data_IF_169226398106
#
_entry.id   IF_169226398106
#
_cell.length_a   1.000
_cell.length_b   1.000
_cell.length_c   1.000
_cell.angle_alpha   90.00
_cell.angle_beta   90.00
_cell.angle_gamma   90.00
#
_symmetry.space_group_name_H-M   'P 1'
#
loop_
_entity.id
_entity.type
_entity.pdbx_description
1 polymer ?
#
# COMPACT_ATOMS: atom_id res chain seq x y z
N UNK A 1 -44.88 -52.01 -9.88
CA UNK A 1 -43.42 -51.36 -10.47
C UNK A 1 -43.48 -50.22 -9.24
N UNK A 2 -42.52 -49.98 -8.48
CA UNK A 2 -42.16 -49.19 -6.95
C UNK A 2 -40.84 -48.38 -7.64
N UNK A 3 -40.89 -47.07 -7.76
CA UNK A 3 -40.13 -46.15 -8.46
C UNK A 3 -39.31 -45.89 -6.64
N UNK A 4 -37.96 -46.19 -6.70
CA UNK A 4 -37.19 -45.14 -5.88
C UNK A 4 -36.84 -44.04 -5.68
N UNK A 5 -37.26 -43.21 -5.25
CA UNK A 5 -36.65 -42.35 -5.37
C UNK A 5 -35.33 -41.98 -4.46
N UNK A 6 -34.33 -42.50 -4.43
CA UNK A 6 -32.68 -41.69 -3.42
C UNK A 6 -32.38 -40.22 -3.50
N UNK A 7 -33.29 -39.68 -2.26
CA UNK A 7 -32.47 -38.70 -1.97
C UNK A 7 -30.76 -38.28 -1.74
N UNK A 8 -30.14 -37.81 -2.87
CA UNK A 8 -29.02 -37.24 -2.45
C UNK A 8 -28.77 -35.89 -1.60
N UNK A 9 -28.21 -36.70 -0.69
CA UNK A 9 -28.06 -35.61 0.82
C UNK A 9 -26.41 -35.12 0.29
N UNK A 10 -26.68 -33.58 0.11
CA UNK A 10 -25.38 -32.87 -0.28
C UNK A 10 -24.96 -32.43 1.46
N UNK A 11 -24.08 -33.15 1.85
CA UNK A 11 -22.94 -32.20 2.93
C UNK A 11 -22.58 -31.29 2.35
N UNK A 12 -22.77 -30.53 3.37
CA UNK A 12 -22.19 -28.88 3.75
C UNK A 12 -21.16 -29.05 4.57
N UNK A 13 -19.98 -28.75 4.41
CA UNK A 13 -18.67 -29.12 4.74
C UNK A 13 -19.07 -27.75 5.51
N UNK A 14 -19.28 -27.32 6.25
CA UNK A 14 -18.92 -25.88 6.75
C UNK A 14 -17.37 -25.73 6.97
N UNK A 15 -16.44 -24.79 6.36
CA UNK A 15 -15.16 -24.61 7.13
C UNK A 15 -16.08 -23.35 8.20
N UNK A 16 -15.50 -24.18 9.61
CA UNK A 16 -15.34 -22.96 10.33
C UNK A 16 -13.62 -22.64 10.03
N UNK A 17 -13.46 -21.57 10.08
CA UNK A 17 -12.37 -20.76 9.87
C UNK A 17 -11.99 -21.09 11.36
N UNK A 18 -11.60 -21.83 12.21
CA UNK A 18 -10.98 -21.50 13.86
C UNK A 18 -10.27 -20.10 13.69
N UNK A 19 -10.97 -19.35 14.44
CA UNK A 19 -10.31 -18.35 15.19
C UNK A 19 -9.03 -19.17 15.92
N UNK A 20 -8.02 -18.54 15.46
CA UNK A 20 -6.65 -19.09 16.30
C UNK A 20 -7.23 -17.86 17.31
N UNK A 21 -7.53 -18.19 18.29
CA UNK A 21 -6.97 -17.48 19.76
C UNK A 21 -5.50 -16.98 19.76
N UNK A 22 -5.88 -15.53 19.51
CA UNK A 22 -4.44 -15.26 19.16
C UNK A 22 -3.83 -14.70 20.96
N UNK A 23 -3.34 -15.77 21.72
CA UNK A 23 -2.90 -15.51 23.45
C UNK A 23 -2.39 -14.05 22.99
N UNK A 24 -2.69 -13.21 24.44
CA UNK A 24 -2.07 -12.11 24.32
C UNK A 24 -0.41 -12.62 24.54
N UNK A 25 0.22 -11.31 24.15
CA UNK A 25 2.06 -11.18 24.12
C UNK A 25 2.11 -11.03 25.46
N UNK A 26 2.75 -12.20 26.97
CA UNK A 26 2.84 -12.10 27.66
C UNK A 26 4.62 -11.93 28.10
N UNK A 27 5.13 -10.60 27.93
CA UNK A 27 6.48 -10.31 28.03
C UNK A 27 7.13 -10.54 29.39
N UNK A 28 7.85 -10.15 29.97
CA UNK A 28 8.79 -10.48 31.16
C UNK A 28 7.81 -9.47 31.65
N UNK A 29 7.26 -8.26 31.46
CA UNK A 29 6.82 -7.50 32.22
C UNK A 29 5.05 -7.38 32.14
N UNK A 30 4.47 -8.18 31.67
CA UNK A 30 3.28 -8.16 31.54
C UNK A 30 2.82 -8.44 29.79
N UNK A 31 0.89 -8.61 29.94
CA UNK A 31 0.53 -8.68 28.94
C UNK A 31 0.78 -7.33 27.76
N UNK A 32 1.19 -7.22 26.79
CA UNK A 32 0.91 -5.82 25.68
C UNK A 32 -0.43 -6.07 25.38
N UNK A 33 -1.65 -5.11 25.44
CA UNK A 33 -2.90 -4.94 25.25
C UNK A 33 -2.70 -4.40 23.79
N UNK A 34 -3.67 -5.16 22.60
CA UNK A 34 -3.33 -4.37 21.83
C UNK A 34 -4.68 -2.93 21.46
N UNK A 35 -4.11 -2.32 20.96
CA UNK A 35 -4.81 -0.67 21.29
C UNK A 35 -3.99 0.54 20.37
N UNK A 36 -4.45 1.95 20.69
CA UNK A 36 -3.66 2.87 19.84
C UNK A 36 -2.16 3.74 21.05
N UNK A 37 -1.04 3.70 20.39
CA UNK A 37 -0.55 4.33 21.10
C UNK A 37 0.10 5.49 20.66
N UNK A 38 0.74 6.21 20.99
CA UNK A 38 1.37 7.61 20.70
C UNK A 38 2.38 8.00 21.30
N UNK A 39 3.38 9.25 20.86
CA UNK A 39 4.66 9.08 21.42
C UNK A 39 5.44 10.40 20.67
N UNK A 40 6.62 10.62 20.85
CA UNK A 40 7.43 11.16 20.10
C UNK A 40 8.85 10.63 20.28
N UNK A 41 9.15 10.37 18.90
CA UNK A 41 10.24 9.56 18.72
C UNK A 41 11.63 10.62 17.54
N UNK A 42 12.62 10.57 18.43
CA UNK A 42 13.76 11.69 17.30
C UNK A 42 12.68 13.41 16.85
N UNK A 43 11.89 13.39 17.71
CA UNK A 43 11.35 14.80 17.44
C UNK A 43 10.04 14.32 16.40
N UNK A 44 9.75 13.33 15.73
CA UNK A 44 8.94 13.50 15.39
C UNK A 44 7.63 12.64 16.23
N UNK A 45 6.49 12.71 15.56
CA UNK A 45 4.95 12.35 16.19
C UNK A 45 4.79 11.18 15.89
N UNK A 46 5.08 9.96 17.17
CA UNK A 46 4.51 8.75 16.18
C UNK A 46 2.73 8.47 16.93
N UNK A 47 2.38 7.53 15.76
CA UNK A 47 1.12 7.14 16.12
C UNK A 47 0.84 5.30 15.64
N UNK A 48 0.44 4.89 16.16
CA UNK A 48 0.55 3.01 16.66
C UNK A 48 -0.48 3.06 17.07
N UNK A 49 -0.86 1.94 15.52
CA UNK A 49 -2.56 1.49 16.17
C UNK A 49 -2.12 -0.93 15.93
N UNK A 50 -2.57 -1.08 17.30
CA UNK A 50 -1.85 -2.54 17.33
C UNK A 50 -3.66 -3.67 17.21
N UNK A 51 -3.66 -4.21 16.34
CA UNK A 51 -4.81 -5.19 16.64
C UNK A 51 -4.73 -6.83 16.95
N UNK A 52 -5.45 -7.30 17.80
CA UNK A 52 -5.32 -8.92 17.93
C UNK A 52 -4.94 -9.48 16.97
N UNK A 53 -5.43 -9.60 15.44
CA UNK A 53 -5.04 -10.29 14.53
C UNK A 53 -3.83 -9.94 13.67
N UNK A 54 -2.81 -9.26 14.21
CA UNK A 54 -1.61 -8.72 14.41
C UNK A 54 -1.42 -8.34 13.11
N UNK A 55 -2.42 -7.66 13.05
CA UNK A 55 -2.49 -5.93 11.89
C UNK A 55 -1.80 -4.44 12.66
N UNK A 56 -1.33 -3.78 12.10
CA UNK A 56 -1.04 -2.82 12.50
C UNK A 56 -1.29 -1.39 11.59
N UNK A 57 -1.54 -0.42 11.85
CA UNK A 57 -1.07 0.80 10.93
C UNK A 57 -0.23 1.89 12.23
N UNK A 58 1.11 2.36 11.52
CA UNK A 58 1.94 2.83 11.94
C UNK A 58 2.18 4.01 11.19
N UNK A 59 2.37 5.40 11.88
CA UNK A 59 2.79 6.93 11.23
C UNK A 59 3.95 7.12 12.21
N UNK A 60 4.22 7.99 10.80
CA UNK A 60 6.13 8.60 12.26
C UNK A 60 6.38 9.90 11.39
N UNK A 61 6.10 10.94 11.93
CA UNK A 61 5.64 12.16 10.58
C UNK A 61 4.89 12.16 9.71
N UNK A 62 5.38 12.27 8.53
CA UNK A 62 4.72 12.19 7.39
C UNK A 62 4.48 10.60 6.63
N UNK A 63 5.25 9.78 6.99
CA UNK A 63 5.25 8.09 6.92
C UNK A 63 4.48 7.36 7.66
N UNK A 64 3.26 6.76 6.65
CA UNK A 64 2.54 5.70 6.82
C UNK A 64 2.85 4.07 6.29
N UNK A 65 2.91 3.47 7.25
CA UNK A 65 2.50 2.12 7.17
C UNK A 65 2.06 1.18 7.62
N UNK A 66 1.46 0.36 6.92
CA UNK A 66 0.70 -0.62 7.23
C UNK A 66 1.19 -2.19 6.82
N UNK A 67 0.93 -3.02 8.07
CA UNK A 67 1.55 -4.42 7.40
C UNK A 67 0.89 -5.27 9.14
N UNK A 68 1.62 -6.53 9.31
CA UNK A 68 1.47 -7.43 10.34
C UNK A 68 3.21 -6.76 11.01
N UNK A 69 2.09 -7.55 13.06
CA UNK A 69 3.28 -7.22 13.31
C UNK A 69 3.43 -9.06 14.33
N UNK A 70 4.75 -9.49 14.72
CA UNK A 70 4.62 -10.57 15.46
C UNK A 70 5.86 -10.15 16.80
N UNK A 71 5.61 -11.41 17.62
CA UNK A 71 5.91 -10.92 19.49
C UNK A 71 7.28 -11.75 18.72
N UNK A 72 8.45 -10.67 19.72
CA UNK A 72 9.82 -11.50 19.83
C UNK A 72 10.55 -11.36 21.27
N UNK A 73 9.60 -12.32 21.14
CA UNK A 73 10.03 -13.27 22.86
C UNK A 73 11.66 -13.09 23.70
N UNK A 74 12.47 -13.22 22.87
CA UNK A 74 14.10 -12.73 23.46
C UNK A 74 14.18 -11.82 23.58
N UNK A 75 13.57 -10.72 22.74
CA UNK A 75 13.84 -9.56 22.98
C UNK A 75 12.87 -8.79 24.02
N UNK A 76 11.91 -8.98 24.36
CA UNK A 76 10.47 -8.73 25.29
C UNK A 76 9.86 -8.04 24.42
N UNK A 77 9.96 -8.11 23.11
CA UNK A 77 8.90 -7.04 22.29
C UNK A 77 8.35 -7.42 20.83
N UNK A 78 7.82 -6.49 20.26
CA UNK A 78 7.52 -6.62 19.32
C UNK A 78 8.07 -6.34 17.88
N UNK A 79 7.31 -7.42 16.39
CA UNK A 79 8.74 -6.21 15.67
C UNK A 79 7.56 -6.07 14.54
N UNK A 80 7.59 -4.91 14.33
CA UNK A 80 7.12 -4.47 12.89
C UNK A 80 7.45 -4.71 11.36
N UNK A 81 6.90 -5.68 10.41
CA UNK A 81 6.95 -5.17 9.67
C UNK A 81 6.54 -3.83 8.30
N UNK A 82 7.97 -3.45 8.09
CA UNK A 82 7.07 -1.73 7.49
C UNK A 82 6.98 -1.97 5.99
N UNK A 83 7.72 -3.35 5.37
CA UNK A 83 7.51 -3.88 3.81
C UNK A 83 8.52 -3.52 3.32
N UNK A 84 10.04 -3.98 3.83
CA UNK A 84 10.95 -4.39 3.64
C UNK A 84 12.08 -3.68 4.78
N UNK A 85 11.76 -3.10 5.74
CA UNK A 85 12.41 -2.68 6.70
C UNK A 85 11.31 -3.34 8.46
N UNK A 86 12.51 -3.31 8.75
CA UNK A 86 11.22 -3.78 10.27
C UNK A 86 11.63 -2.98 11.69
N UNK A 87 10.78 -2.55 12.16
CA UNK A 87 10.65 -1.93 13.79
C UNK A 87 10.36 -2.96 14.81
N UNK A 88 11.98 -2.29 15.61
CA UNK A 88 11.32 -3.44 16.87
C UNK A 88 11.04 -2.58 17.92
N UNK A 89 10.06 -2.81 19.14
CA UNK A 89 9.20 -2.15 20.27
C UNK A 89 9.47 -3.12 20.89
N UNK A 90 10.67 -2.56 22.23
CA UNK A 90 10.45 -3.27 23.74
C UNK A 90 8.86 -2.80 24.36
N UNK A 91 8.76 -4.07 24.61
CA UNK A 91 7.06 -4.40 25.71
C UNK A 91 7.34 -3.57 26.89
N UNK A 92 7.72 -2.28 27.97
CA UNK A 92 8.02 -1.97 28.81
C UNK A 92 6.76 -2.19 30.24
N UNK A 93 5.83 -2.23 29.66
CA UNK A 93 4.59 -2.70 30.33
C UNK A 93 3.42 -2.74 29.66
N UNK A 94 2.27 -3.03 30.10
CA UNK A 94 0.90 -3.15 29.32
C UNK A 94 0.34 -1.63 28.61
N UNK A 95 1.06 -0.59 29.15
CA UNK A 95 0.42 0.94 28.17
C UNK A 95 1.89 1.09 27.86
N UNK A 96 3.03 0.88 27.70
CA UNK A 96 4.19 1.41 27.19
C UNK A 96 4.92 0.86 26.07
N UNK A 97 5.70 1.26 25.49
CA UNK A 97 6.39 0.62 24.25
C UNK A 97 7.41 1.20 23.49
N UNK A 98 8.96 0.85 23.90
CA UNK A 98 9.95 1.80 23.79
C UNK A 98 10.33 1.12 22.39
N UNK A 99 10.68 2.10 21.65
CA UNK A 99 11.59 1.87 20.33
C UNK A 99 12.80 1.41 20.74
N UNK A 100 13.17 0.37 19.89
CA UNK A 100 14.59 0.20 20.08
C UNK A 100 15.75 0.91 19.87
N UNK A 101 16.43 1.22 20.92
CA UNK A 101 17.40 1.94 21.00
C UNK A 101 17.17 3.95 21.04
N UNK A 102 16.26 3.87 21.53
CA UNK A 102 15.65 5.01 22.04
C UNK A 102 15.75 5.09 23.62
N UNK A 103 16.34 6.45 23.85
CA UNK A 103 16.54 6.67 25.47
C UNK A 103 16.16 5.67 26.76
N UNK A 104 17.28 5.31 27.62
CA UNK A 104 16.70 4.89 28.82
C UNK A 104 15.85 5.44 29.67
N UNK A 105 15.62 6.84 29.79
CA UNK A 105 15.24 8.10 30.85
C UNK A 105 13.22 8.03 29.88
N UNK A 106 13.41 7.36 29.05
CA UNK A 106 11.67 6.81 28.50
C UNK A 106 11.19 8.21 27.70
N UNK A 107 12.23 9.07 27.37
CA UNK A 107 11.88 10.13 26.25
C UNK A 107 11.93 9.06 24.83
N UNK A 108 11.02 9.43 24.13
CA UNK A 108 10.62 8.57 23.07
C UNK A 108 10.07 6.92 23.23
N UNK A 109 9.27 6.89 24.31
CA UNK A 109 8.64 5.49 24.50
C UNK A 109 7.23 6.11 24.10
N UNK A 110 6.10 5.13 23.25
CA UNK A 110 5.31 5.01 22.96
C UNK A 110 4.24 4.76 24.15
N UNK A 111 3.08 5.63 24.24
CA UNK A 111 2.21 5.54 25.75
C UNK A 111 0.89 5.03 24.68
N UNK A 112 0.00 4.23 25.40
CA UNK A 112 -1.43 3.89 25.03
C UNK A 112 -2.24 4.84 25.42
N UNK A 113 -3.07 4.96 24.54
CA UNK A 113 -3.86 6.19 24.52
C UNK A 113 -4.97 6.03 25.45
N UNK A 114 -5.57 6.72 26.64
CA UNK A 114 -6.86 6.33 27.29
C UNK A 114 -8.47 6.83 26.42
N UNK A 115 -8.29 6.82 25.19
CA UNK A 115 -9.18 6.93 24.14
C UNK A 115 -8.73 6.17 23.29
N UNK A 116 -8.29 5.13 22.59
CA UNK A 116 -7.97 4.41 21.30
C UNK A 116 -8.49 5.06 20.38
N UNK A 117 -8.50 5.68 19.48
CA UNK A 117 -8.89 5.80 18.43
C UNK A 117 -8.00 5.61 17.20
N UNK A 118 -8.59 4.65 16.04
CA UNK A 118 -7.41 4.55 14.87
C UNK A 118 -7.30 5.93 14.22
N UNK A 119 -6.03 5.57 13.71
CA UNK A 119 -5.97 6.95 12.63
C UNK A 119 -6.20 6.86 11.22
N UNK A 120 -6.66 7.67 10.91
CA UNK A 120 -6.93 8.00 9.47
C UNK A 120 -5.70 7.89 8.61
N UNK A 121 -5.50 6.94 7.78
CA UNK A 121 -3.83 6.88 6.89
C UNK A 121 -4.32 6.53 5.31
N UNK A 122 -3.49 7.57 4.69
CA UNK A 122 -3.17 7.44 3.35
C UNK A 122 -2.15 6.85 2.54
N UNK A 123 -2.74 5.29 1.93
CA UNK A 123 -1.24 5.26 1.27
C UNK A 123 -1.49 4.34 -0.07
N UNK A 124 -0.76 3.73 -0.80
CA UNK A 124 -0.99 2.71 -1.81
C UNK A 124 -1.51 1.42 -1.78
N UNK A 125 -2.55 1.14 -1.69
CA UNK A 125 -2.82 0.14 -1.29
C UNK A 125 -3.20 -1.01 -2.22
N UNK A 126 -3.31 -2.27 -2.26
CA UNK A 126 -3.10 -3.26 -3.10
C UNK A 126 -4.05 -4.49 -2.14
N UNK A 127 -4.73 -4.63 -2.58
CA UNK A 127 -5.58 -5.92 -2.38
C UNK A 127 -6.67 -6.94 -3.37
N UNK A 128 -7.37 -7.90 -2.17
CA UNK A 128 -8.40 -8.73 -3.15
C UNK A 128 -9.97 -7.91 -2.84
N UNK A 129 -10.19 -7.46 -4.03
CA UNK A 129 -11.70 -6.54 -4.07
C UNK A 129 -12.70 -8.00 -4.25
N UNK A 130 -13.67 -7.95 -3.50
CA UNK A 130 -14.77 -8.90 -3.77
C UNK A 130 -15.78 -7.49 -3.63
N UNK A 131 -17.01 -8.05 -5.09
CA UNK A 131 -18.52 -6.82 -5.24
C UNK A 131 -19.53 -8.11 -5.12
N UNK A 132 -20.23 -7.88 -3.69
CA UNK A 132 -21.60 -8.51 -3.53
C UNK A 132 -22.56 -7.72 -3.33
N UNK A 133 -24.09 -8.32 -3.88
CA UNK A 133 -24.77 -7.32 -3.36
C UNK A 133 -25.49 -5.87 -3.21
N UNK A 134 -24.51 -4.88 -4.36
CA UNK A 134 -24.35 -3.51 -4.19
C UNK A 134 -23.40 -3.10 -2.79
N UNK A 135 -22.27 -4.15 -2.31
CA UNK A 135 -21.52 -3.73 -1.50
C UNK A 135 -20.28 -4.63 -2.45
N UNK A 136 -18.92 -3.41 -1.77
CA UNK A 136 -17.39 -4.19 -1.60
C UNK A 136 -17.33 -3.74 -0.51
N UNK A 137 -16.00 -4.92 -0.69
CA UNK A 137 -15.38 -5.16 -0.11
C UNK A 137 -13.66 -5.56 -0.39
N UNK A 138 -12.52 -5.58 0.39
CA UNK A 138 -11.51 -5.60 0.33
C UNK A 138 -10.47 -6.14 1.31
N UNK A 139 -10.01 -7.45 1.13
CA UNK A 139 -8.55 -7.60 1.99
C UNK A 139 -7.73 -7.05 1.59
N UNK A 140 -6.68 -6.46 2.54
CA UNK A 140 -5.60 -5.66 2.18
C UNK A 140 -4.82 -6.68 2.58
N UNK A 141 -3.82 -6.65 1.43
CA UNK A 141 -2.59 -7.87 1.16
C UNK A 141 -1.79 -7.75 1.99
N UNK A 142 -1.20 -6.38 2.63
CA UNK A 142 -0.09 -5.84 3.38
C UNK A 142 -0.60 -6.60 5.04
N UNK A 143 -2.22 -6.23 5.41
CA UNK A 143 -2.51 -6.39 6.82
C UNK A 143 -3.10 -7.75 6.74
N UNK A 144 -3.55 -8.04 5.78
CA UNK A 144 -4.65 -9.56 5.58
C UNK A 144 -6.17 -8.82 6.28
N UNK A 145 -6.26 -7.64 6.73
CA UNK A 145 -7.85 -7.10 7.00
C UNK A 145 -8.72 -6.95 6.10
N UNK A 146 -9.66 -7.49 6.85
CA UNK A 146 -11.14 -6.91 5.38
C UNK A 146 -11.73 -5.38 5.79
N UNK A 147 -12.08 -4.60 4.76
CA UNK A 147 -12.50 -3.30 4.49
C UNK A 147 -14.15 -3.07 3.86
N UNK A 148 -14.46 -2.58 4.41
CA UNK A 148 -16.13 -2.13 3.85
C UNK A 148 -15.02 -1.04 2.73
N UNK A 149 -15.29 -0.83 1.45
CA UNK A 149 -14.97 0.65 0.38
C UNK A 149 -16.43 1.46 0.37
N UNK A 150 -16.11 2.79 0.18
CA UNK A 150 -16.69 3.92 0.39
C UNK A 150 -17.01 4.04 -0.93
N UNK A 151 -18.43 4.27 -0.86
CA UNK A 151 -18.99 4.59 -2.62
C UNK A 151 -18.75 6.72 -2.65
N UNK A 152 -17.28 6.57 -2.58
CA UNK A 152 -17.04 7.71 -2.77
C UNK A 152 -15.81 8.03 -3.47
N UNK A 153 -14.98 8.88 -4.20
CA UNK A 153 -13.62 9.05 -4.42
C UNK A 153 -14.01 8.28 -6.30
N UNK A 154 -12.68 7.71 -6.26
CA UNK A 154 -12.84 6.93 -7.23
C UNK A 154 -13.74 5.24 -7.33
N UNK A 155 -14.19 5.45 -6.60
CA UNK A 155 -15.53 3.88 -6.78
C UNK A 155 -15.70 3.47 -8.00
N UNK A 156 -16.31 4.59 -8.46
CA UNK A 156 -17.12 3.87 -9.74
C UNK A 156 -16.10 3.44 -10.99
N UNK A 157 -15.07 4.08 -11.12
CA UNK A 157 -13.86 3.69 -11.82
C UNK A 157 -13.69 1.94 -11.58
N UNK A 158 -13.32 2.26 -10.04
CA UNK A 158 -12.86 0.62 -9.48
C UNK A 158 -14.08 -0.67 -9.61
N UNK A 159 -15.39 0.49 -9.68
CA UNK A 159 -16.19 -0.95 -9.46
C UNK A 159 -16.49 -1.02 -11.15
N UNK A 160 -16.58 -0.25 -12.54
CA UNK A 160 -16.45 -0.65 -13.58
C UNK A 160 -15.45 -1.76 -14.14
N UNK A 161 -14.35 -1.38 -13.81
CA UNK A 161 -13.12 -1.99 -13.59
C UNK A 161 -13.31 -3.18 -13.29
N UNK A 162 -13.80 -3.72 -11.93
CA UNK A 162 -14.11 -4.88 -10.99
C UNK A 162 -15.00 -5.29 -12.22
N UNK A 163 -16.27 -5.13 -12.38
CA UNK A 163 -17.51 -6.11 -12.98
C UNK A 163 -16.35 -6.10 -14.21
N UNK A 164 -15.75 -5.55 -14.87
CA UNK A 164 -15.08 -5.60 -16.26
C UNK A 164 -13.98 -6.80 -16.19
N UNK A 165 -13.70 -7.09 -15.56
CA UNK A 165 -12.28 -8.33 -15.23
C UNK A 165 -13.24 -9.37 -14.46
N UNK A 166 -14.58 -9.72 -14.03
CA UNK A 166 -14.52 -10.60 -13.14
C UNK A 166 -15.38 -11.85 -14.12
N UNK A 167 -14.93 -13.04 -13.55
CA UNK A 167 -15.78 -14.45 -15.09
C UNK A 167 -17.07 -14.64 -14.04
N UNK A 168 -16.76 -14.30 -12.72
CA UNK A 168 -18.46 -14.74 -11.93
C UNK A 168 -18.38 -13.73 -10.89
N UNK A 169 -19.92 -13.83 -9.96
CA UNK A 169 -20.48 -13.16 -9.31
C UNK A 169 -19.15 -13.64 -8.39
N UNK A 170 -19.38 -12.00 -7.51
CA UNK A 170 -17.77 -12.29 -5.74
C UNK A 170 -17.14 -13.19 -6.07
N UNK A 171 -16.47 -13.03 -7.63
CA UNK A 171 -14.85 -13.60 -8.08
C UNK A 171 -13.85 -12.12 -7.30
N UNK A 172 -13.41 -13.30 -6.11
CA UNK A 172 -12.20 -12.17 -5.79
C UNK A 172 -11.21 -11.35 -7.24
N UNK A 173 -11.14 -9.96 -7.12
CA UNK A 173 -9.89 -9.67 -7.89
C UNK A 173 -8.85 -9.15 -6.99
N UNK A 174 -7.73 -8.99 -7.90
CA UNK A 174 -6.45 -8.33 -7.21
C UNK A 174 -6.47 -6.69 -7.46
N UNK A 175 -6.39 -5.79 -7.27
CA UNK A 175 -6.34 -4.54 -7.28
C UNK A 175 -5.52 -3.46 -6.55
N UNK A 176 -5.18 -2.41 -6.79
CA UNK A 176 -4.10 -1.56 -6.52
C UNK A 176 -5.10 -0.08 -7.08
N UNK A 177 -4.92 1.13 -5.64
CA UNK A 177 -5.12 2.24 -5.50
C UNK A 177 -4.66 2.86 -4.86
N UNK A 178 -4.65 4.68 -5.07
CA UNK A 178 -4.51 4.49 -3.47
C UNK A 178 -5.76 5.32 -2.55
N UNK A 179 -5.56 5.15 -1.66
CA UNK A 179 -6.53 4.44 -0.78
C UNK A 179 -6.71 5.75 0.98
N UNK A 180 -7.53 6.25 0.99
CA UNK A 180 -7.87 6.54 2.40
C UNK A 180 -8.57 5.46 3.16
N UNK A 181 -8.12 5.49 4.16
CA UNK A 181 -8.44 4.56 5.69
C UNK A 181 -8.86 4.90 6.27
N UNK A 182 -10.11 5.45 6.34
CA UNK A 182 -10.47 6.08 7.89
C UNK A 182 -11.75 5.24 8.98
N UNK A 183 -11.99 5.73 10.01
CA UNK A 183 -13.23 5.50 10.64
C UNK A 183 -14.43 5.90 10.12
N UNK A 184 -15.35 5.37 9.33
CA UNK A 184 -16.60 5.97 8.76
C UNK A 184 -18.10 5.24 9.82
N UNK A 185 -18.82 6.20 10.29
CA UNK A 185 -20.30 5.70 10.68
C UNK A 185 -21.03 4.25 9.40
N UNK A 186 -21.22 3.38 10.34
CA UNK A 186 -21.89 2.83 9.75
C UNK A 186 -23.64 2.50 10.00
N UNK A 187 -24.68 2.09 8.89
CA UNK A 187 -26.00 2.32 8.71
C UNK A 187 -26.62 2.39 10.70
N UNK A 188 -25.59 0.89 10.39
CA UNK A 188 -25.84 -0.09 11.73
C UNK A 188 -24.97 -0.50 12.36
N UNK A 189 -24.61 0.07 13.98
CA UNK A 189 -23.53 -0.28 14.60
C UNK A 189 -22.36 0.57 14.82
N UNK A 190 -21.33 0.51 15.83
CA UNK A 190 -20.36 1.01 15.85
C UNK A 190 -19.56 1.44 14.63
N UNK A 191 -18.74 2.78 14.86
CA UNK A 191 -17.75 2.95 13.04
C UNK A 191 -16.54 1.96 13.08
N UNK A 192 -16.05 1.68 11.61
CA UNK A 192 -15.56 0.83 11.13
C UNK A 192 -14.83 1.69 10.31
N UNK A 193 -13.25 1.19 9.79
CA UNK A 193 -12.40 1.50 9.48
C UNK A 193 -12.91 1.12 8.11
N UNK A 194 -12.68 2.36 6.84
CA UNK A 194 -13.83 2.17 5.30
C UNK A 194 -12.49 2.74 4.61
N UNK A 195 -12.00 1.65 3.97
CA UNK A 195 -10.92 2.37 2.35
C UNK A 195 -12.38 3.37 1.90
N UNK A 196 -11.59 4.13 1.33
CA UNK A 196 -11.83 5.44 0.23
C UNK A 196 -11.02 4.88 -1.06
N UNK A 197 -11.56 5.14 -1.88
CA UNK A 197 -10.57 4.78 -3.33
C UNK A 197 -10.42 6.57 -4.27
N UNK A 198 -9.42 7.14 -3.36
CA UNK A 198 -8.69 8.14 -3.38
C UNK A 198 -8.27 8.13 -5.21
N UNK A 199 -7.40 7.46 -5.43
CA UNK A 199 -7.30 7.45 -6.64
C UNK A 199 -7.45 5.33 -7.33
N UNK A 200 -7.88 5.15 -8.85
CA UNK A 200 -8.01 3.58 -8.79
C UNK A 200 -6.30 3.91 -9.72
N UNK A 201 -6.04 2.41 -9.63
CA UNK A 201 -4.85 2.30 -10.26
C UNK A 201 -5.63 1.17 -11.09
N UNK A 202 -5.38 -0.37 -10.69
CA UNK A 202 -5.99 -1.25 -12.02
C UNK A 202 -6.45 -2.41 -11.53
N UNK A 203 -7.27 -3.67 -11.90
CA UNK A 203 -8.02 -5.22 -12.03
C UNK A 203 -6.57 -5.95 -11.96
N UNK A 204 -6.53 -6.75 -11.81
CA UNK A 204 -6.12 -7.67 -12.39
C UNK A 204 -6.62 -9.24 -12.18
N UNK A 205 -7.35 -9.92 -13.11
CA UNK A 205 -7.64 -10.75 -13.34
C UNK A 205 -6.66 -12.22 -13.54
N UNK A 206 -6.88 -12.87 -12.50
CA UNK A 206 -5.99 -14.17 -11.72
C UNK A 206 -4.73 -13.90 -10.94
N UNK A 207 -4.69 -12.16 -10.46
CA UNK A 207 -3.64 -11.75 -9.40
C UNK A 207 -4.33 -12.27 -7.64
N UNK A 208 -3.60 -12.29 -7.30
CA UNK A 208 -3.03 -12.69 -5.36
C UNK A 208 -2.94 -11.42 -4.56
N UNK A 209 -2.36 -11.21 -3.70
CA UNK A 209 -1.91 -10.83 -2.99
C UNK A 209 -0.48 -11.44 -2.60
N UNK A 210 0.40 -12.18 -3.53
CA UNK A 210 1.54 -12.70 -3.71
C UNK A 210 2.25 -11.17 -5.03
N UNK A 211 1.44 -10.67 -5.39
CA UNK A 211 1.88 -9.75 -6.22
C UNK A 211 1.94 -8.43 -5.43
N UNK A 212 0.78 -8.27 -4.43
CA UNK A 212 0.89 -6.77 -3.52
C UNK A 212 2.04 -7.25 -2.20
N UNK A 213 2.39 -7.96 -1.81
CA UNK A 213 3.18 -8.34 -0.95
C UNK A 213 5.11 -8.28 -1.04
N UNK A 214 5.52 -8.80 -2.68
CA UNK A 214 6.28 -8.35 -3.29
C UNK A 214 7.03 -6.79 -2.70
N UNK A 215 7.90 -7.04 -2.15
CA UNK A 215 8.85 -5.73 -2.39
C UNK A 215 9.50 -5.61 -3.29
N UNK A 216 8.75 -4.98 -4.46
CA UNK A 216 9.42 -4.58 -5.79
C UNK A 216 10.46 -3.74 -5.40
N UNK A 217 11.59 -4.05 -5.90
CA UNK A 217 13.09 -2.72 -5.83
C UNK A 217 12.71 -1.73 -7.11
N UNK A 218 13.26 -0.77 -6.95
CA UNK A 218 13.00 -0.28 -8.49
C UNK A 218 13.70 -0.58 -9.77
N UNK A 219 14.42 -1.70 -9.65
CA UNK A 219 15.32 -2.58 -10.61
C UNK A 219 14.84 -3.25 -11.09
N UNK A 220 13.79 -4.44 -10.12
CA UNK A 220 13.02 -4.91 -10.39
C UNK A 220 11.86 -5.49 -11.29
N UNK A 221 11.64 -4.24 -11.82
CA UNK A 221 10.33 -3.85 -12.62
C UNK A 221 10.68 -3.11 -13.64
N UNK A 222 9.84 -3.07 -14.91
CA UNK A 222 9.44 -2.09 -15.78
C UNK A 222 8.18 -0.99 -15.45
N UNK A 223 8.65 0.10 -15.34
CA UNK A 223 7.30 0.91 -14.67
C UNK A 223 6.50 1.57 -15.78
N UNK A 224 5.52 1.42 -15.80
CA UNK A 224 4.78 2.15 -16.94
C UNK A 224 4.08 3.41 -16.13
N UNK A 225 4.62 4.59 -16.92
CA UNK A 225 3.88 6.08 -16.15
C UNK A 225 2.56 6.03 -16.57
N UNK A 226 1.78 6.25 -15.53
CA UNK A 226 0.23 6.57 -15.98
C UNK A 226 -0.16 7.94 -15.68
N UNK A 227 0.73 8.46 -14.50
CA UNK A 227 0.33 9.81 -14.69
C UNK A 227 1.77 10.67 -14.19
N UNK A 228 1.35 12.27 -15.03
CA UNK A 228 2.43 13.10 -14.48
C UNK A 228 1.66 14.57 -13.70
N UNK A 229 1.80 14.60 -12.32
CA UNK A 229 0.88 15.27 -11.62
C UNK A 229 -0.43 14.88 -11.90
N UNK A 230 -1.50 15.76 -11.96
CA UNK A 230 -2.39 15.84 -12.41
C UNK A 230 -3.20 15.28 -13.68
N UNK A 231 -2.01 15.02 -14.62
CA UNK A 231 -2.17 14.69 -16.28
C UNK A 231 -2.29 13.00 -15.67
N UNK A 232 -3.10 12.30 -16.82
CA UNK A 232 -3.34 10.46 -17.23
C UNK A 232 -2.42 10.85 -18.29
N UNK A 233 -1.74 9.84 -18.46
CA UNK A 233 -1.12 9.34 -19.86
C UNK A 233 -1.82 8.34 -20.73
N UNK A 234 -2.34 8.83 -21.60
CA UNK A 234 -3.18 8.13 -22.52
C UNK A 234 -2.29 7.42 -23.28
N UNK A 235 -1.88 6.24 -23.33
CA UNK A 235 -1.64 4.61 -24.18
C UNK A 235 -1.62 4.65 -25.46
N UNK A 236 -3.50 5.77 -25.72
CA UNK A 236 -3.78 5.20 -27.27
C UNK A 236 -3.20 6.37 -27.81
N UNK A 237 -2.78 7.27 -27.46
CA UNK A 237 -1.93 8.55 -28.29
C UNK A 237 -0.85 8.61 -28.67
N UNK A 238 0.16 7.35 -28.07
CA UNK A 238 1.65 7.08 -28.43
C UNK A 238 2.12 5.87 -28.47
N UNK A 239 2.69 5.81 -29.46
CA UNK A 239 3.42 5.27 -30.30
C UNK A 239 4.15 3.69 -29.40
N UNK A 240 4.28 4.23 -28.46
CA UNK A 240 5.09 3.22 -27.60
C UNK A 240 4.36 3.71 -25.97
N UNK A 241 4.18 2.70 -25.31
CA UNK A 241 3.65 2.70 -23.94
C UNK A 241 5.38 3.49 -22.96
N UNK A 242 4.68 4.82 -22.38
CA UNK A 242 5.44 4.96 -21.59
C UNK A 242 6.34 4.46 -20.48
N UNK A 243 7.42 4.57 -20.18
CA UNK A 243 8.09 3.79 -19.60
C UNK A 243 9.09 4.49 -18.58
N UNK A 244 9.14 3.72 -17.56
CA UNK A 244 10.69 3.73 -16.52
C UNK A 244 11.62 2.69 -16.72
N UNK A 245 12.85 2.64 -16.22
CA UNK A 245 13.68 1.22 -15.92
C UNK A 245 14.83 2.16 -14.98
N UNK A 246 14.73 1.06 -13.97
CA UNK A 246 15.87 1.45 -13.28
C UNK A 246 17.34 0.63 -13.42
N UNK A 247 18.72 0.81 -13.29
CA UNK A 247 19.80 -0.22 -13.20
C UNK A 247 20.31 0.09 -11.40
N UNK A 248 20.27 -0.56 -10.83
CA UNK A 248 21.34 -0.50 -9.66
C UNK A 248 22.50 -0.28 -9.88
N UNK A 249 23.06 -1.05 -11.16
CA UNK A 249 24.52 -1.91 -10.44
C UNK A 249 25.30 -0.79 -11.14
N UNK A 250 24.94 0.17 -12.11
CA UNK A 250 25.35 1.80 -12.63
C UNK A 250 24.87 3.50 -11.59
N UNK A 251 23.74 3.19 -11.56
CA UNK A 251 23.12 4.50 -10.60
C UNK A 251 22.29 4.89 -11.75
N UNK A 252 21.51 4.26 -12.75
CA UNK A 252 20.87 4.95 -13.91
C UNK A 252 19.60 4.69 -14.15
N UNK A 253 19.31 5.46 -14.81
CA UNK A 253 18.04 5.15 -15.51
C UNK A 253 17.50 5.47 -17.26
N UNK A 254 16.41 4.75 -17.51
CA UNK A 254 15.95 4.55 -19.13
C UNK A 254 14.45 5.06 -19.04
N UNK A 255 13.69 6.09 -19.75
CA UNK A 255 12.76 6.23 -19.70
C UNK A 255 12.53 6.77 -21.16
N UNK A 256 10.81 6.68 -21.59
CA UNK A 256 10.38 7.62 -22.48
C UNK A 256 8.79 7.69 -22.00
N UNK A 257 8.00 8.80 -22.40
CA UNK A 257 6.72 9.06 -22.27
C UNK A 257 5.82 8.82 -23.79
N UNK A 258 6.89 8.42 -24.89
CA UNK A 258 5.76 7.87 -25.95
C UNK A 258 6.53 8.25 -27.23
N UNK A 259 7.59 8.86 -27.24
CA UNK A 259 8.77 9.53 -28.33
C UNK A 259 10.12 9.52 -27.79
N UNK A 260 10.39 10.52 -27.45
CA UNK A 260 11.97 10.43 -27.06
C UNK A 260 12.18 9.86 -25.70
N UNK A 261 13.16 8.77 -25.83
CA UNK A 261 14.17 8.34 -24.93
C UNK A 261 15.01 9.05 -24.40
N UNK A 262 15.13 9.14 -22.89
CA UNK A 262 15.72 9.93 -21.61
C UNK A 262 16.47 8.76 -21.00
N UNK A 263 17.47 9.33 -20.72
CA UNK A 263 18.58 8.85 -20.37
C UNK A 263 19.11 9.83 -19.00
N UNK A 264 19.15 9.17 -17.43
CA UNK A 264 20.32 10.22 -16.51
C UNK A 264 20.85 9.28 -15.55
N UNK A 265 21.24 9.87 -14.47
CA UNK A 265 21.59 8.90 -13.33
C UNK A 265 20.61 9.35 -11.87
N UNK A 266 20.72 8.25 -11.24
CA UNK A 266 19.72 8.58 -9.91
C UNK A 266 20.66 8.42 -8.59
N UNK A 267 19.77 9.06 -7.53
CA UNK A 267 20.60 8.65 -6.76
C UNK A 267 19.49 7.81 -5.13
N UNK A 268 19.28 6.86 -4.43
CA UNK A 268 18.28 6.21 -3.73
C UNK A 268 18.93 5.87 -2.34
N UNK A 269 18.21 6.21 -1.20
CA UNK A 269 18.81 6.06 0.33
C UNK A 269 17.26 5.66 0.60
N UNK A 270 16.92 4.35 1.00
CA UNK A 270 15.45 4.38 1.63
C UNK A 270 14.70 4.88 1.08
N UNK A 271 13.45 5.51 1.32
CA UNK A 271 12.57 6.23 0.32
C UNK A 271 12.71 7.85 -0.29
N UNK A 272 14.33 8.04 0.48
CA UNK A 272 14.72 9.27 -0.38
C UNK A 272 15.07 9.02 -1.69
N UNK A 273 14.84 9.78 -2.94
CA UNK A 273 14.88 9.62 -4.46
C UNK A 273 15.06 10.65 -4.70
N UNK A 274 16.88 11.11 -5.84
CA UNK A 274 17.10 11.82 -6.67
C UNK A 274 17.40 11.70 -7.66
N UNK A 275 16.92 12.56 -8.94
CA UNK A 275 17.57 12.53 -10.45
C UNK A 275 18.54 13.44 -10.47
N UNK A 276 19.42 12.98 -11.24
CA UNK A 276 20.79 13.67 -11.55
C UNK A 276 20.61 14.33 -12.93
N UNK A 277 21.34 16.13 -12.78
CA UNK A 277 20.87 16.55 -13.93
C UNK A 277 22.36 16.91 -15.13
N UNK A 278 22.23 16.97 -16.26
CA UNK A 278 21.64 16.78 -16.84
C UNK A 278 20.44 15.53 -17.11
N UNK A 279 19.38 15.48 -17.82
CA UNK A 279 18.62 14.15 -18.34
C UNK A 279 18.98 14.12 -19.49
N UNK A 280 19.92 13.18 -20.32
CA UNK A 280 19.91 13.38 -21.76
C UNK A 280 18.53 12.70 -22.43
N UNK A 281 18.43 13.79 -23.43
CA UNK A 281 16.74 13.09 -24.83
C UNK A 281 17.33 12.90 -26.00
N UNK A 282 16.64 12.03 -26.68
CA UNK A 282 17.05 12.17 -28.32
C UNK A 282 16.27 13.18 -28.47
N UNK A 283 16.18 13.95 -29.97
CA UNK A 283 15.31 15.38 -30.45
C UNK A 283 14.90 14.86 -31.19
N UNK A 284 13.90 14.03 -31.62
CA UNK A 284 12.61 13.85 -32.22
C UNK A 284 11.73 14.63 -32.11
N UNK A 285 11.10 15.12 -33.39
CA UNK A 285 9.26 16.06 -33.38
C UNK A 285 8.58 15.35 -32.77
N UNK A 286 8.03 15.44 -31.65
CA UNK A 286 6.98 14.85 -31.10
C UNK A 286 5.59 15.40 -31.23
N UNK A 287 4.51 14.76 -31.41
CA UNK A 287 3.33 15.26 -31.71
C UNK A 287 2.29 15.65 -30.17
N UNK A 288 1.68 16.88 -30.50
CA UNK A 288 0.87 16.99 -29.51
C UNK A 288 0.25 15.88 -29.12
N UNK A 289 -0.24 15.43 -27.66
CA UNK A 289 0.29 16.52 -26.31
C UNK A 289 1.63 15.22 -25.77
N UNK A 290 2.66 14.80 -26.79
CA UNK A 290 3.63 13.88 -26.08
C UNK A 290 4.94 14.44 -26.01
N UNK A 291 4.81 15.66 -26.62
CA UNK A 291 6.11 16.82 -26.29
C UNK A 291 5.76 17.74 -25.09
N UNK A 292 4.29 18.21 -25.05
CA UNK A 292 3.99 18.43 -23.43
C UNK A 292 4.57 17.59 -22.16
N UNK A 293 3.88 16.30 -22.82
CA UNK A 293 4.39 14.98 -21.49
C UNK A 293 6.05 14.75 -21.45
N UNK A 294 6.90 15.37 -22.32
CA UNK A 294 8.18 14.81 -22.12
C UNK A 294 9.05 16.29 -21.92
N UNK A 295 8.38 17.21 -21.36
CA UNK A 295 8.63 18.44 -20.85
C UNK A 295 8.09 18.05 -19.07
N UNK A 296 7.11 17.88 -18.75
CA UNK A 296 6.18 17.90 -17.61
C UNK A 296 6.74 16.84 -17.21
N UNK A 297 7.30 15.29 -17.79
CA UNK A 297 8.26 14.50 -17.07
C UNK A 297 9.73 15.14 -16.94
N UNK A 298 10.69 15.93 -17.48
CA UNK A 298 11.65 16.39 -17.23
C UNK A 298 11.83 17.26 -15.91
N UNK A 299 10.40 17.97 -15.91
CA UNK A 299 10.00 19.12 -14.91
C UNK A 299 10.67 18.11 -13.16
N UNK A 300 9.29 17.43 -13.40
CA UNK A 300 8.71 16.33 -12.47
C UNK A 300 10.06 15.95 -11.78
N UNK A 301 11.13 14.98 -12.53
CA UNK A 301 12.11 14.53 -12.06
C UNK A 301 13.19 15.64 -11.27
N UNK A 302 13.24 16.80 -11.81
CA UNK A 302 13.89 17.78 -10.74
C UNK A 302 13.07 17.99 -9.37
N UNK A 303 11.93 17.67 -9.36
CA UNK A 303 11.64 18.14 -8.66
C UNK A 303 11.29 16.84 -7.33
N UNK A 304 11.94 15.96 -7.86
CA UNK A 304 11.37 14.74 -6.67
C UNK A 304 12.32 14.39 -5.38
N UNK A 305 12.20 14.15 -4.48
CA UNK A 305 13.18 14.09 -3.40
C UNK A 305 12.56 12.85 -2.78
N UNK A 306 11.76 11.71 -2.83
CA UNK A 306 11.53 10.89 -2.47
C UNK A 306 10.31 9.73 -3.30
N UNK A 307 10.58 8.32 -2.93
CA UNK A 307 9.55 7.83 -3.59
C UNK A 307 8.45 6.66 -2.25
N UNK A 308 7.34 6.28 -2.62
CA UNK A 308 6.66 5.16 -1.90
C UNK A 308 6.32 4.51 -3.34
N UNK A 309 6.53 2.62 -2.65
CA UNK A 309 6.04 2.23 -3.70
C UNK A 309 5.45 0.65 -2.63
N UNK A 310 3.90 0.48 -2.96
CA UNK A 310 3.11 -0.25 -2.49
C UNK A 310 2.26 -1.27 -3.45
N UNK A 311 2.47 -2.01 -3.34
CA UNK A 311 2.41 -3.19 -4.65
C UNK A 311 2.52 -3.13 -5.39
N UNK A 312 2.34 -3.24 -6.74
CA UNK A 312 3.01 -2.56 -7.71
C UNK A 312 3.02 -1.41 -8.10
N UNK A 313 2.38 -0.19 -7.46
CA UNK A 313 2.47 1.16 -7.64
C UNK A 313 3.41 1.97 -6.87
N UNK A 314 4.38 2.69 -7.69
CA UNK A 314 5.23 3.75 -7.11
C UNK A 314 5.03 5.16 -7.41
N UNK A 315 5.16 5.49 -6.73
CA UNK A 315 4.93 7.11 -6.23
C UNK A 315 5.92 7.86 -6.26
N UNK A 316 6.40 9.08 -7.06
CA UNK A 316 7.08 9.70 -6.86
C UNK A 316 6.59 11.03 -5.99
N UNK A 317 7.45 11.34 -5.43
CA UNK A 317 6.99 12.62 -4.07
C UNK A 317 7.90 14.29 -3.96
N UNK A 318 7.50 14.97 -4.45
CA UNK A 318 7.69 16.51 -4.16
C UNK A 318 8.77 16.57 -2.58
N UNK A 319 8.99 18.10 -2.30
CA UNK A 319 9.19 18.45 -0.89
C UNK A 319 8.32 18.37 0.20
N UNK A 320 6.95 18.57 -0.54
CA UNK A 320 5.70 18.81 0.25
C UNK A 320 5.22 17.31 0.30
N UNK A 321 6.02 16.31 0.24
CA UNK A 321 5.60 14.77 -0.35
C UNK A 321 3.88 14.35 -1.15
N UNK A 322 4.21 15.32 -2.02
CA UNK A 322 2.67 15.60 -2.79
C UNK A 322 3.10 14.06 -4.34
N UNK A 323 2.39 13.92 -4.22
CA UNK A 323 2.85 12.80 -5.75
C UNK A 323 3.05 13.68 -7.14
N UNK A 324 4.16 13.37 -7.54
CA UNK A 324 4.37 14.58 -8.80
C UNK A 324 4.17 12.98 -9.92
N UNK A 325 4.70 12.20 -10.06
CA UNK A 325 4.61 11.23 -11.00
C UNK A 325 3.69 9.52 -10.42
N UNK A 326 2.63 9.01 -11.04
CA UNK A 326 3.12 7.49 -10.74
C UNK A 326 2.91 6.58 -11.52
N UNK A 327 3.43 5.83 -11.17
CA UNK A 327 3.96 4.68 -11.60
C UNK A 327 3.64 3.16 -11.97
N UNK A 328 3.18 2.30 -12.60
CA UNK A 328 2.96 0.81 -12.27
C UNK A 328 3.99 0.01 -12.84
N UNK A 329 4.33 -0.87 -11.67
CA UNK A 329 5.17 -2.12 -12.51
C UNK A 329 4.88 -3.41 -13.33
N UNK A 330 5.28 -3.73 -14.51
CA UNK A 330 5.30 -4.47 -15.76
C UNK A 330 5.74 -5.15 -14.80
N UNK A 331 5.55 -6.63 -14.97
CA UNK A 331 6.30 -7.94 -14.78
C UNK A 331 6.77 -8.40 -16.10
N UNK A 332 7.93 -8.71 -16.24
CA UNK A 332 8.78 -9.17 -17.48
C UNK A 332 8.09 -10.63 -17.25
N UNK A 333 7.99 -11.56 -17.75
CA UNK A 333 7.99 -13.05 -17.57
C UNK A 333 9.08 -13.94 -17.56
#
# INVERSE_FOLDING_TARGET
MLFRLSATMAAFVAFTASAQDSQPFVGAHGAMTPGTYTGVTGGRSEHLDLWPDQSFHFISGDEVHAGRWHADPERNGLVLDLGGETRVLEVRNSQRLRPSGAPEDGSGDLEASEMPAPASIRLPLSGMLTYFADAATIVHCATGRTYPVAQDGEYLALERAYLAGRSGPAEPLFVTMDALIEPRAQMEGPERLTVVPEAFGSVFPGGDCSLGNRSLDLADAVWTITSLGDVDLDAALVSREPFLIFSDEDGTFSASVGCNQLRGGYSRSGTDLSFAEPVASTMMACPDPVDDWETAFKQALSGVVGLEIGGRVLRFLDGERTPVMRLQAVYLP
#
